data_IF_944503033698
#
_entry.id   IF_944503033698
#
_cell.length_a   1.000
_cell.length_b   1.000
_cell.length_c   1.000
_cell.angle_alpha   90.00
_cell.angle_beta   90.00
_cell.angle_gamma   90.00
#
_symmetry.space_group_name_H-M   'P 1'
#
loop_
_entity.id
_entity.type
_entity.pdbx_description
1 polymer ?
#
# COMPACT_ATOMS: atom_id res chain seq x y z
N UNK A 1 4.57 -8.27 -11.05
CA UNK A 1 5.76 -8.62 -9.79
C UNK A 1 6.53 -7.61 -9.89
N UNK A 2 7.00 -6.76 -10.78
CA UNK A 2 7.44 -5.70 -10.46
C UNK A 2 8.12 -4.93 -8.97
N UNK A 3 6.76 -4.53 -8.62
CA UNK A 3 6.00 -3.73 -7.43
C UNK A 3 6.99 -4.73 -5.87
N UNK A 4 6.23 -6.09 -6.28
CA UNK A 4 6.39 -6.84 -5.39
C UNK A 4 8.21 -7.30 -4.83
N UNK A 5 8.74 -7.13 -5.78
CA UNK A 5 9.96 -6.95 -6.13
C UNK A 5 11.06 -6.08 -5.51
N UNK A 6 10.36 -5.03 -5.85
CA UNK A 6 11.19 -3.71 -5.23
C UNK A 6 10.51 -3.55 -3.86
N UNK A 7 9.74 -4.57 -3.03
CA UNK A 7 8.94 -3.78 -1.59
C UNK A 7 8.05 -2.93 -1.40
N UNK A 8 7.42 -2.67 -2.77
CA UNK A 8 6.40 -1.84 -2.98
C UNK A 8 5.42 -1.69 -3.00
N UNK A 9 3.91 -1.63 -2.04
CA UNK A 9 2.54 -1.78 -2.74
C UNK A 9 1.88 -1.34 -3.29
N UNK A 10 0.66 -1.07 -3.95
CA UNK A 10 0.04 -0.77 -5.04
C UNK A 10 -1.33 -0.28 -3.72
N UNK A 11 -1.44 0.77 -2.97
CA UNK A 11 -2.38 1.34 -2.04
C UNK A 11 -2.81 2.53 -2.24
N UNK A 12 -2.26 3.17 -3.18
CA UNK A 12 -2.15 4.78 -3.41
C UNK A 12 -3.95 5.33 -4.12
N UNK A 13 -4.09 5.88 -3.94
CA UNK A 13 -5.50 6.19 -4.22
C UNK A 13 -5.40 7.47 -5.47
N UNK A 14 -4.71 6.39 -6.57
CA UNK A 14 -4.43 6.84 -8.01
C UNK A 14 -5.92 6.77 -9.29
N UNK A 15 -6.67 5.45 -9.00
CA UNK A 15 -7.47 5.55 -10.00
C UNK A 15 -8.89 5.27 -9.60
N UNK A 16 -9.73 5.46 -9.95
CA UNK A 16 -10.98 5.01 -9.32
C UNK A 16 -12.01 3.74 -9.61
N UNK A 17 -11.20 3.24 -10.46
CA UNK A 17 -11.72 1.95 -11.01
C UNK A 17 -10.98 0.85 -9.90
N UNK A 18 -9.64 0.76 -9.74
CA UNK A 18 -8.70 0.59 -8.47
C UNK A 18 -9.24 0.89 -7.49
N UNK A 19 -9.81 1.89 -6.95
CA UNK A 19 -10.02 2.35 -5.15
C UNK A 19 -11.45 1.85 -5.46
N UNK A 20 -12.74 1.24 -6.16
CA UNK A 20 -14.06 0.66 -6.33
C UNK A 20 -13.50 -0.78 -6.19
N UNK A 21 -12.99 -1.35 -7.33
CA UNK A 21 -12.68 -2.81 -6.90
C UNK A 21 -12.22 -3.81 -5.92
N UNK A 22 -10.88 -2.84 -5.53
CA UNK A 22 -9.67 -3.87 -5.03
C UNK A 22 -9.43 -2.50 -3.91
N UNK A 23 -9.62 -1.43 -3.57
CA UNK A 23 -9.28 -0.91 -2.61
C UNK A 23 -8.37 -0.53 -2.64
N UNK A 24 -7.09 -0.90 -2.28
CA UNK A 24 -5.74 -1.20 -2.53
C UNK A 24 -5.37 -2.69 -2.18
N UNK A 25 -3.69 -2.81 -2.89
CA UNK A 25 -3.40 -3.78 -2.89
C UNK A 25 -2.02 -4.38 -2.28
N UNK A 26 -2.14 -4.16 -0.79
CA UNK A 26 -0.65 -4.50 -0.24
C UNK A 26 0.10 -5.35 -0.14
N UNK A 27 0.91 -5.07 0.36
CA UNK A 27 2.46 -6.32 0.34
C UNK A 27 2.59 -6.96 1.55
N UNK A 28 2.51 -8.39 1.30
CA UNK A 28 3.01 -9.34 2.10
C UNK A 28 4.40 -9.74 2.16
N UNK A 29 4.60 -9.41 3.25
CA UNK A 29 6.18 -9.86 3.88
C UNK A 29 6.21 -11.28 3.29
N UNK A 30 8.05 -11.41 2.85
CA UNK A 30 8.42 -12.62 1.93
C UNK A 30 8.26 -13.87 3.22
N UNK A 31 7.92 -15.01 2.49
CA UNK A 31 7.83 -16.06 3.13
C UNK A 31 8.23 -17.55 2.21
N UNK A 32 8.92 -18.27 2.55
CA UNK A 32 9.49 -19.72 1.68
C UNK A 32 8.00 -20.42 1.07
N UNK A 33 8.38 -20.53 -0.60
CA UNK A 33 7.39 -21.09 -1.18
C UNK A 33 7.01 -22.77 -0.66
N UNK A 34 6.12 -23.48 -0.52
CA UNK A 34 5.92 -24.68 0.07
C UNK A 34 6.13 -24.89 0.99
N UNK A 35 6.00 -24.06 2.03
CA UNK A 35 5.70 -24.11 3.70
C UNK A 35 5.02 -23.42 4.36
N UNK A 36 4.35 -23.37 6.06
CA UNK A 36 3.58 -22.69 6.40
C UNK A 36 3.99 -21.19 5.75
N UNK A 37 5.33 -20.74 6.04
CA UNK A 37 5.58 -19.31 5.92
C UNK A 37 5.68 -18.59 4.75
N UNK A 38 5.31 -19.15 3.98
CA UNK A 38 4.45 -17.95 2.57
C UNK A 38 2.89 -17.61 3.22
N UNK A 39 2.49 -18.54 4.22
CA UNK A 39 0.87 -18.08 4.30
C UNK A 39 0.67 -17.17 5.60
N UNK A 40 1.33 -17.54 6.71
CA UNK A 40 1.79 -16.60 7.97
C UNK A 40 1.54 -15.07 7.86
N UNK A 41 2.41 -15.10 6.47
CA UNK A 41 2.36 -13.13 6.65
C UNK A 41 0.73 -12.64 5.65
N UNK A 42 0.50 -13.53 4.96
CA UNK A 42 -0.69 -13.19 4.20
C UNK A 42 -1.92 -13.47 4.73
N UNK A 43 -2.46 -14.00 5.78
CA UNK A 43 -3.16 -14.49 6.50
C UNK A 43 -4.25 -13.37 6.97
N UNK A 44 -3.41 -12.03 7.49
CA UNK A 44 -4.42 -11.19 8.28
C UNK A 44 -4.69 -10.17 7.08
N UNK A 45 -3.92 -10.64 6.03
CA UNK A 45 -4.00 -9.48 4.59
C UNK A 45 -5.08 -10.20 4.02
N UNK A 46 -5.19 -11.37 3.48
CA UNK A 46 -6.48 -12.21 2.57
C UNK A 46 -7.68 -12.18 3.34
N UNK A 47 -7.86 -12.21 4.49
CA UNK A 47 -9.00 -11.72 5.90
C UNK A 47 -9.41 -9.95 5.08
N UNK A 48 -8.89 -9.00 4.72
CA UNK A 48 -9.22 -7.61 4.95
C UNK A 48 -9.03 -7.43 3.17
N UNK A 49 -8.26 -7.96 2.58
CA UNK A 49 -7.88 -7.68 0.98
C UNK A 49 -8.74 -8.85 -0.29
N UNK A 50 -9.00 -8.11 -1.03
CA UNK A 50 -9.20 -9.19 -2.50
C UNK A 50 -7.87 -9.29 -3.36
N UNK A 51 -7.09 -8.53 -2.79
CA UNK A 51 -5.80 -8.46 -3.61
C UNK A 51 -4.42 -8.50 -2.52
N UNK A 52 -3.65 -9.02 -2.86
CA UNK A 52 -2.24 -8.77 -2.15
C UNK A 52 -0.81 -8.98 -2.92
N UNK A 53 -0.27 -8.61 -3.18
CA UNK A 53 1.30 -8.52 -3.59
C UNK A 53 2.22 -9.40 -2.43
N UNK A 54 2.79 -10.57 -3.11
CA UNK A 54 3.63 -11.03 -1.96
C UNK A 54 5.38 -10.77 -2.51
N UNK A 55 5.77 -10.46 -1.46
CA UNK A 55 7.31 -9.89 -1.65
C UNK A 55 8.19 -10.88 -2.26
N UNK A 56 9.11 -10.49 -3.48
CA UNK A 56 9.80 -11.50 -4.02
C UNK A 56 8.94 -12.52 -5.00
N UNK A 57 7.54 -12.81 -4.83
CA UNK A 57 6.88 -13.53 -5.42
C UNK A 57 5.91 -13.38 -6.41
N UNK A 58 5.29 -12.24 -6.22
CA UNK A 58 3.76 -11.99 -7.22
C UNK A 58 2.83 -12.01 -6.60
N UNK A 59 1.52 -12.04 -6.80
CA UNK A 59 0.20 -11.58 -6.10
C UNK A 59 -0.88 -12.49 -6.42
N UNK A 60 -1.93 -12.01 -5.42
CA UNK A 60 -2.68 -13.43 -5.46
C UNK A 60 -3.65 -11.92 -5.24
N UNK A 61 -5.19 -12.86 -5.81
CA UNK A 61 -6.49 -12.10 -5.56
C UNK A 61 -7.77 -13.49 -5.52
N UNK A 62 -8.51 -12.55 -4.64
CA UNK A 62 -9.79 -13.84 -4.24
C UNK A 62 -11.06 -12.95 -4.56
N UNK A 63 -11.67 -13.99 -4.89
CA UNK A 63 -13.22 -13.60 -5.15
C UNK A 63 -14.35 -14.73 -4.75
N UNK A 64 -15.31 -13.91 -5.53
CA UNK A 64 -16.52 -14.54 -5.65
C UNK A 64 -16.71 -15.71 -6.73
N UNK A 65 -16.33 -16.01 -7.46
CA UNK A 65 -15.90 -17.08 -8.66
C UNK A 65 -14.48 -16.74 -8.93
N UNK A 66 -14.03 -17.74 -9.88
CA UNK A 66 -12.62 -18.07 -10.52
C UNK A 66 -12.40 -16.88 -11.50
N UNK A 67 -13.73 -16.32 -11.92
CA UNK A 67 -13.74 -15.27 -13.12
C UNK A 67 -13.67 -14.13 -12.23
N UNK A 68 -14.55 -14.19 -11.06
CA UNK A 68 -13.96 -12.30 -10.15
C UNK A 68 -12.48 -12.30 -9.90
N UNK A 69 -11.98 -13.37 -9.49
CA UNK A 69 -10.65 -13.23 -8.77
C UNK A 69 -9.52 -13.24 -10.21
N UNK A 70 -10.25 -13.83 -11.55
CA UNK A 70 -9.56 -13.32 -12.34
C UNK A 70 -9.05 -11.47 -13.22
N UNK A 71 -10.69 -11.19 -12.99
CA UNK A 71 -11.02 -10.17 -13.37
C UNK A 71 -9.93 -9.09 -12.39
N UNK A 72 -10.27 -9.37 -11.11
CA UNK A 72 -8.99 -8.39 -10.05
C UNK A 72 -7.64 -8.48 -10.52
N UNK A 73 -7.44 -9.76 -10.77
CA UNK A 73 -5.96 -10.11 -10.97
C UNK A 73 -5.42 -9.04 -12.14
N UNK A 74 -6.11 -8.92 -13.51
CA UNK A 74 -6.05 -8.25 -14.63
C UNK A 74 -5.82 -7.04 -14.33
N UNK A 75 -7.05 -6.11 -13.08
CA UNK A 75 -6.88 -5.33 -12.35
C UNK A 75 -6.08 -4.75 -11.76
N UNK A 76 -5.29 -5.52 -11.43
CA UNK A 76 -4.18 -5.66 -10.49
C UNK A 76 -2.82 -5.29 -11.31
N UNK A 77 -2.48 -6.30 -12.35
CA UNK A 77 -1.31 -6.27 -13.25
C UNK A 77 -1.34 -4.91 -14.16
N UNK A 78 -2.87 -4.43 -14.66
CA UNK A 78 -3.02 -3.42 -15.07
C UNK A 78 -2.73 -1.95 -14.56
N UNK A 79 -2.69 -1.70 -13.17
CA UNK A 79 -2.77 -1.19 -11.84
C UNK A 79 -1.07 -0.70 -11.58
N UNK A 80 -0.30 -1.77 -11.56
CA UNK A 80 0.98 -2.39 -11.70
C UNK A 80 1.76 -1.03 -12.47
N UNK A 81 1.63 -1.65 -14.37
CA UNK A 81 1.91 -0.89 -15.31
C UNK A 81 1.61 0.23 -15.26
N UNK A 82 0.33 1.20 -15.07
CA UNK A 82 0.43 2.72 -14.90
C UNK A 82 0.89 3.01 -13.61
N UNK A 83 1.11 2.64 -12.85
CA UNK A 83 2.33 3.01 -11.45
C UNK A 83 3.44 3.24 -11.82
N UNK A 84 3.87 2.02 -12.48
CA UNK A 84 5.53 2.02 -12.93
C UNK A 84 5.30 3.16 -14.20
N UNK A 85 4.45 3.52 -14.78
CA UNK A 85 4.57 4.12 -16.19
C UNK A 85 4.78 5.70 -15.52
N UNK A 86 3.97 6.10 -14.41
CA UNK A 86 3.59 6.97 -13.68
C UNK A 86 5.29 7.81 -12.85
N UNK A 87 5.16 7.02 -12.51
CA UNK A 87 6.38 6.65 -11.27
C UNK A 87 8.28 7.09 -12.43
N UNK A 88 8.05 6.20 -13.62
CA UNK A 88 8.90 6.18 -14.87
C UNK A 88 8.91 7.94 -15.14
N UNK A 89 7.65 8.53 -15.26
CA UNK A 89 7.61 9.73 -15.83
C UNK A 89 7.68 10.88 -14.40
N UNK A 90 7.81 10.98 -13.15
CA UNK A 90 8.61 11.63 -12.29
C UNK A 90 7.61 11.81 -11.68
N UNK A 91 6.08 11.07 -11.67
CA UNK A 91 5.30 12.05 -10.84
C UNK A 91 4.09 10.92 -10.63
N UNK A 92 3.29 10.74 -9.79
CA UNK A 92 1.99 9.79 -9.81
C UNK A 92 0.93 10.95 -8.59
N UNK A 93 0.10 11.28 -9.61
CA UNK A 93 -1.15 12.47 -9.40
C UNK A 93 -2.15 11.27 -8.31
N UNK A 94 -2.58 11.52 -7.29
CA UNK A 94 -3.87 10.98 -6.16
C UNK A 94 -4.68 11.46 -6.20
N UNK A 95 -6.36 11.02 -6.39
CA UNK A 95 -6.77 11.71 -6.04
C UNK A 95 -7.10 12.69 -4.99
N UNK A 96 -8.24 13.84 -4.52
CA UNK A 96 -8.52 14.49 -3.49
C UNK A 96 -9.33 13.42 -3.01
N UNK A 97 -9.34 14.16 -1.38
CA UNK A 97 -10.06 13.67 -0.41
C UNK A 97 -11.75 13.73 -0.97
N UNK A 98 -12.29 14.70 -1.03
CA UNK A 98 -13.64 14.58 -1.72
C UNK A 98 -14.04 13.15 -2.94
N UNK A 99 -13.36 13.16 -3.55
CA UNK A 99 -13.37 12.05 -4.96
C UNK A 99 -12.97 10.75 -4.21
N UNK A 100 -12.20 10.89 -3.58
CA UNK A 100 -11.96 9.49 -2.69
C UNK A 100 -13.53 9.38 -1.80
N UNK A 101 -13.45 9.84 -1.30
CA UNK A 101 -14.68 9.17 -0.78
C UNK A 101 -15.84 9.26 -1.05
N UNK A 102 -16.25 9.91 -2.31
CA UNK A 102 -17.28 9.85 -3.25
C UNK A 102 -17.17 8.16 -3.48
N UNK A 103 -16.07 7.45 -4.27
CA UNK A 103 -15.43 6.34 -4.69
C UNK A 103 -15.78 5.08 -3.38
N UNK A 104 -15.71 5.88 -2.57
CA UNK A 104 -15.94 4.68 -0.93
C UNK A 104 -17.20 4.63 -1.03
N UNK A 105 -18.43 5.59 -0.56
CA UNK A 105 -19.59 5.69 -1.15
C UNK A 105 -20.07 4.49 -2.11
N UNK A 106 -19.62 4.49 -3.41
CA UNK A 106 -20.00 3.88 -4.60
C UNK A 106 -19.67 2.61 -4.02
N UNK A 107 -18.40 1.96 -3.65
CA UNK A 107 -18.12 0.62 -3.12
C UNK A 107 -19.13 0.31 -2.18
N UNK A 108 -19.80 1.08 -1.04
CA UNK A 108 -20.77 0.65 -0.27
C UNK A 108 -22.22 0.50 -1.09
N UNK A 109 -22.72 1.18 -1.75
CA UNK A 109 -23.42 1.01 -2.99
C UNK A 109 -23.27 -0.77 -3.93
N UNK A 110 -22.77 -0.71 -4.31
CA UNK A 110 -22.11 -1.98 -4.77
C UNK A 110 -22.03 -3.13 -3.44
N UNK A 111 -22.32 -2.71 -2.50
CA UNK A 111 -22.39 -4.06 -1.66
C UNK A 111 -20.78 -4.50 -1.30
N UNK A 112 -19.96 -3.65 -1.57
CA UNK A 112 -18.45 -3.79 -0.66
C UNK A 112 -18.30 -2.65 0.42
N UNK A 113 -18.78 -3.83 1.59
CA UNK A 113 -18.33 -3.55 2.94
C UNK A 113 -17.04 -4.44 3.69
N UNK A 114 -16.74 -3.19 4.55
CA UNK A 114 -16.68 -3.85 5.97
C UNK A 114 -14.69 -4.37 5.27
N UNK A 115 -14.08 -3.56 3.47
CA UNK A 115 -13.08 -3.96 2.98
C UNK A 115 -12.40 -2.92 3.16
N UNK A 116 -10.86 -2.36 3.63
CA UNK A 116 -10.16 -1.29 3.61
C UNK A 116 -10.36 -0.67 1.88
N UNK A 117 -10.08 0.57 2.05
CA UNK A 117 -9.81 1.31 1.15
C UNK A 117 -8.58 1.67 0.53
N UNK A 118 -8.24 2.54 -0.93
CA UNK A 118 -6.91 3.17 -0.84
C UNK A 118 -6.53 3.73 0.65
N UNK A 119 -5.01 3.92 0.14
CA UNK A 119 -4.62 4.85 1.35
C UNK A 119 -3.87 6.53 0.79
N UNK A 120 -3.94 7.57 0.95
CA UNK A 120 -3.93 8.42 0.81
C UNK A 120 -2.60 8.50 1.17
N UNK A 121 -1.07 8.68 0.39
CA UNK A 121 -0.30 9.07 1.26
C UNK A 121 -0.51 10.74 1.86
N UNK A 122 -0.88 10.57 3.28
CA UNK A 122 -0.98 11.53 4.04
C UNK A 122 0.10 12.64 3.81
N UNK A 123 -0.36 13.74 3.85
CA UNK A 123 0.71 14.92 3.97
C UNK A 123 1.29 13.72 5.09
N UNK A 124 2.92 14.18 5.61
CA UNK A 124 3.67 13.54 6.27
C UNK A 124 3.43 14.32 7.82
N UNK A 125 2.59 15.12 8.00
CA UNK A 125 2.47 16.57 8.79
C UNK A 125 0.82 16.02 9.61
N UNK A 126 0.68 15.33 9.43
CA UNK A 126 -0.57 14.55 10.18
C UNK A 126 -0.43 14.15 11.38
N UNK A 127 1.06 13.48 11.78
CA UNK A 127 1.55 13.54 13.31
C UNK A 127 1.44 15.07 13.89
N UNK A 128 1.35 14.98 14.97
CA UNK A 128 1.14 16.06 15.95
C UNK A 128 3.01 16.68 15.62
N UNK A 129 2.78 17.77 14.77
CA UNK A 129 4.17 18.56 14.09
C UNK A 129 4.59 18.50 15.66
N UNK A 130 4.15 19.04 17.06
CA UNK A 130 5.27 19.89 18.26
C UNK A 130 5.49 18.80 18.61
N UNK A 131 5.50 17.27 19.10
CA UNK A 131 5.90 16.32 19.38
C UNK A 131 7.21 15.67 18.53
N UNK A 132 7.15 15.69 17.24
CA UNK A 132 7.90 14.94 16.09
C UNK A 132 9.17 15.99 15.77
N UNK A 133 8.85 17.25 16.21
CA UNK A 133 10.22 18.78 15.78
C UNK A 133 11.06 18.35 17.20
N UNK A 134 10.28 18.32 18.28
CA UNK A 134 11.03 17.89 19.44
C UNK A 134 11.75 17.19 19.77
N UNK A 135 11.57 15.82 19.25
CA UNK A 135 12.43 14.76 19.08
C UNK A 135 13.29 14.33 17.96
N UNK A 136 12.78 15.31 17.08
CA UNK A 136 13.91 15.57 15.84
C UNK A 136 15.50 16.41 16.93
N UNK A 137 14.65 17.94 17.41
CA UNK A 137 15.65 18.12 18.31
C UNK A 137 16.53 18.05 19.14
N UNK A 138 16.04 16.84 20.00
CA UNK A 138 16.40 15.88 20.90
C UNK A 138 17.88 14.90 20.44
N UNK A 139 17.57 14.38 19.15
CA UNK A 139 18.25 13.33 18.78
C UNK A 139 19.24 14.33 18.15
N UNK A 140 19.42 15.07 17.56
CA UNK A 140 20.23 15.96 16.69
C UNK A 140 21.44 16.81 17.60
N UNK A 141 20.95 17.25 19.15
CA UNK A 141 21.71 17.38 20.17
C UNK A 141 22.24 16.81 20.93
N UNK A 142 21.65 15.51 20.87
CA UNK A 142 22.52 13.83 21.37
C UNK A 142 23.33 13.52 20.61
N UNK A 143 23.49 13.30 19.22
CA UNK A 143 23.98 13.20 18.42
C UNK A 143 25.35 14.02 18.33
N UNK A 144 24.89 15.37 18.45
CA UNK A 144 26.41 16.46 18.04
C UNK A 144 27.17 16.40 19.08
N UNK A 145 26.45 16.51 20.79
CA UNK A 145 27.36 16.11 21.75
C UNK A 145 28.50 14.84 21.63
N UNK A 146 27.99 14.02 20.98
CA UNK A 146 28.19 12.62 21.11
C UNK A 146 29.38 12.50 19.88
N UNK A 147 29.76 13.63 18.65
CA UNK A 147 30.23 13.77 17.77
C UNK A 147 31.51 14.54 18.08
N UNK A 148 30.97 15.73 19.17
CA UNK A 148 31.82 16.31 19.95
C UNK A 148 33.10 15.81 21.11
N UNK A 149 32.64 14.47 21.99
CA UNK A 149 32.96 13.75 23.16
C UNK A 149 33.80 12.67 22.14
N UNK A 150 33.70 12.28 21.14
CA UNK A 150 34.54 11.41 20.12
C UNK A 150 36.14 12.06 19.64
N UNK A 151 37.24 11.67 20.24
CA UNK A 151 38.42 11.86 20.16
C UNK A 151 38.75 11.12 18.56
N UNK A 152 39.80 12.31 17.75
CA UNK A 152 39.74 11.91 16.53
C UNK A 152 40.80 10.66 16.66
#
# INVERSE_FOLDING_TARGET
TGFAVAGLDLTECVLPEVIVLLGGVPLAPYGTPGGPDIFAPMRPLVEKYDAVLMANHGAVTLGKSVQDAHFKMETVEHFARIALVARQLGATNTLSEPHVQELLDLRARFGITGRPGCVRPESANGADESGTSDLVGQITRQVVEQLQRSPR
#
